data_IF_090931374256
#
_entry.id   IF_090931374256
#
_cell.length_a   1.000
_cell.length_b   1.000
_cell.length_c   1.000
_cell.angle_alpha   90.00
_cell.angle_beta   90.00
_cell.angle_gamma   90.00
#
_symmetry.space_group_name_H-M   'P 1'
#
loop_
_entity.id
_entity.type
_entity.pdbx_description
1 polymer ?
#
# COMPACT_ATOMS: atom_id res chain seq x y z
N UNK A 1 12.26 -1.61 -3.16
CA UNK A 1 10.67 -0.86 -2.26
C UNK A 1 10.07 -2.57 -1.56
N UNK A 2 9.69 -2.56 -0.73
CA UNK A 2 8.88 -3.29 -0.04
C UNK A 2 7.69 -2.50 0.31
N UNK A 3 6.40 -2.94 0.06
CA UNK A 3 5.17 -2.29 -0.44
C UNK A 3 4.58 -3.52 0.53
N UNK A 4 3.48 -3.09 1.31
CA UNK A 4 2.36 -3.65 2.42
C UNK A 4 1.02 -3.09 1.80
N UNK A 5 0.64 -3.70 1.00
CA UNK A 5 -0.79 -3.09 0.88
C UNK A 5 -2.27 -4.05 2.06
N UNK A 6 -2.41 -2.87 2.43
CA UNK A 6 -3.54 -3.53 3.60
C UNK A 6 -5.20 -3.18 3.49
N UNK A 7 -6.00 -4.35 2.83
CA UNK A 7 -7.21 -3.68 2.08
C UNK A 7 -8.02 -4.59 3.55
N UNK A 8 -9.61 -3.73 3.91
CA UNK A 8 -10.59 -4.68 4.67
C UNK A 8 -11.64 -4.78 4.08
N UNK A 9 -11.48 -5.09 2.65
CA UNK A 9 -13.04 -5.75 1.53
C UNK A 9 -12.67 -6.94 1.08
N UNK A 10 -12.15 -7.58 1.88
CA UNK A 10 -12.18 -8.92 0.90
C UNK A 10 -10.62 -9.11 0.10
N UNK A 11 -10.43 -10.39 0.11
CA UNK A 11 -9.54 -10.66 -1.23
C UNK A 11 -9.14 -9.99 -2.71
N UNK A 12 -10.33 -9.94 -3.05
CA UNK A 12 -10.22 -9.14 -4.41
C UNK A 12 -9.80 -7.81 -4.36
N UNK A 13 -10.27 -6.83 -3.40
CA UNK A 13 -9.50 -5.36 -3.11
C UNK A 13 -8.03 -5.48 -2.71
N UNK A 14 -7.73 -6.35 -2.18
CA UNK A 14 -6.01 -6.49 -1.62
C UNK A 14 -5.67 -6.60 -2.89
N UNK A 15 -6.09 -7.84 -4.22
CA UNK A 15 -4.96 -7.65 -5.38
C UNK A 15 -5.37 -6.94 -6.11
N UNK A 16 -6.31 -5.98 -5.94
CA UNK A 16 -6.43 -4.70 -6.83
C UNK A 16 -5.12 -3.76 -6.57
N UNK A 17 -5.21 -3.97 -5.07
CA UNK A 17 -4.86 -2.35 -4.97
C UNK A 17 -3.25 -2.88 -5.29
N UNK A 18 -3.13 -3.93 -5.05
CA UNK A 18 -1.82 -4.71 -5.23
C UNK A 18 -1.16 -4.96 -6.67
N UNK A 19 -1.51 -5.15 -7.98
CA UNK A 19 -1.79 -4.94 -9.40
C UNK A 19 -1.52 -3.86 -9.56
N UNK A 20 -2.78 -2.06 -9.16
CA UNK A 20 -2.06 -1.37 -9.43
C UNK A 20 -0.96 -0.66 -8.96
N UNK A 21 -0.78 -0.91 -7.81
CA UNK A 21 0.51 -0.27 -7.69
C UNK A 21 1.80 -1.01 -8.25
N UNK A 22 1.72 -2.03 -8.55
CA UNK A 22 3.15 -2.87 -9.02
C UNK A 22 2.96 -2.72 -11.07
N UNK A 23 1.55 -2.24 -11.25
CA UNK A 23 1.71 -0.99 -12.44
C UNK A 23 2.28 -0.06 -12.70
N UNK A 24 2.16 0.77 -11.44
CA UNK A 24 2.36 1.88 -11.74
C UNK A 24 3.40 2.37 -11.18
N UNK A 25 4.20 1.58 -9.91
CA UNK A 25 6.14 1.53 -10.13
C UNK A 25 6.51 1.06 -11.29
N UNK A 26 5.99 -0.07 -12.14
CA UNK A 26 6.89 -0.45 -13.19
C UNK A 26 6.72 1.13 -14.55
N UNK A 27 5.89 1.78 -14.30
CA UNK A 27 5.52 2.92 -15.24
C UNK A 27 6.34 3.89 -14.65
N UNK A 28 6.82 4.04 -13.55
CA UNK A 28 7.26 5.25 -13.10
C UNK A 28 9.33 4.56 -12.69
N UNK A 29 9.49 3.23 -13.61
CA UNK A 29 10.72 2.24 -13.00
C UNK A 29 11.09 2.14 -12.42
N UNK A 30 10.09 1.74 -11.23
CA UNK A 30 10.81 2.01 -9.73
C UNK A 30 10.85 0.68 -9.43
N UNK A 31 11.89 -0.28 -9.06
CA UNK A 31 11.54 -1.46 -8.32
C UNK A 31 10.95 -1.84 -6.90
N UNK A 32 9.57 -2.09 -7.48
CA UNK A 32 8.86 -2.58 -5.84
C UNK A 32 8.64 -4.45 -5.93
N UNK A 33 8.22 -4.65 -4.36
CA UNK A 33 8.30 -5.76 -3.98
C UNK A 33 6.64 -5.86 -3.21
N UNK A 34 5.38 -5.94 -3.62
CA UNK A 34 4.40 -5.80 -3.04
C UNK A 34 3.67 -6.51 -2.47
N UNK A 35 2.87 -6.83 -1.56
CA UNK A 35 2.65 -8.13 -0.38
C UNK A 35 1.16 -7.30 0.09
N UNK A 36 0.65 -8.30 0.29
CA UNK A 36 -1.03 -7.45 0.79
C UNK A 36 -0.90 -8.20 2.28
N UNK A 37 -2.03 -7.57 3.31
CA UNK A 37 -2.10 -8.37 4.69
C UNK A 37 -3.58 -8.22 4.83
N UNK A 38 -3.84 -8.97 5.71
CA UNK A 38 -5.28 -8.09 6.24
C UNK A 38 -5.00 -7.19 7.84
N UNK A 39 -6.53 -6.68 7.74
CA UNK A 39 -5.80 -5.74 8.86
C UNK A 39 -5.35 -6.07 10.30
N UNK A 40 -5.81 -7.48 10.13
CA UNK A 40 -6.13 -7.82 11.81
C UNK A 40 -4.32 -8.59 11.71
N UNK A 41 -3.83 -8.54 10.74
CA UNK A 41 -2.49 -8.83 11.20
C UNK A 41 -1.47 -8.07 10.36
N UNK A 42 -1.84 -7.15 9.71
CA UNK A 42 -0.68 -6.00 8.86
C UNK A 42 -0.08 -5.37 9.97
N UNK A 43 -0.96 -4.84 11.14
CA UNK A 43 -0.12 -4.23 12.14
C UNK A 43 1.66 -5.15 12.50
N UNK A 44 1.49 -5.75 12.95
CA UNK A 44 2.10 -7.18 13.48
C UNK A 44 3.19 -6.93 12.11
N UNK A 45 3.16 -6.81 10.97
CA UNK A 45 4.02 -7.01 9.85
C UNK A 45 4.57 -5.63 9.08
N UNK A 46 3.87 -4.39 9.30
CA UNK A 46 3.64 -3.43 8.63
C UNK A 46 5.49 -2.35 9.05
N UNK A 47 6.00 -2.63 10.22
CA UNK A 47 8.01 -2.30 10.81
C UNK A 47 8.27 -2.59 9.75
N UNK A 48 7.87 -4.14 8.80
CA UNK A 48 9.31 -4.85 7.94
C UNK A 48 9.17 -4.13 6.58
N UNK A 49 8.20 -3.24 6.11
CA UNK A 49 8.36 -2.63 4.85
C UNK A 49 8.80 -0.93 5.39
N UNK A 50 9.20 -1.26 4.01
CA UNK A 50 9.07 0.41 3.63
C UNK A 50 8.05 1.23 3.49
N UNK A 51 6.73 0.96 3.00
CA UNK A 51 5.55 1.56 2.71
C UNK A 51 4.58 0.76 3.29
N UNK A 52 3.66 1.32 3.99
CA UNK A 52 2.15 0.58 3.91
C UNK A 52 1.01 1.45 3.23
N UNK A 53 0.49 0.95 2.08
CA UNK A 53 -1.01 1.57 1.37
C UNK A 53 -2.30 0.62 2.05
N UNK A 54 -3.05 1.83 2.32
CA UNK A 54 -4.08 1.18 2.78
C UNK A 54 -5.29 2.56 2.50
N UNK A 55 -6.47 1.90 2.85
CA UNK A 55 -7.88 2.84 3.10
C UNK A 55 -7.75 3.54 4.33
N UNK A 56 -9.00 4.89 3.87
CA UNK A 56 -8.69 5.63 5.35
C UNK A 56 -9.70 4.99 6.17
N UNK A 57 -10.57 3.73 6.03
CA UNK A 57 -10.94 3.28 7.44
C UNK A 57 -10.24 2.46 7.91
N UNK A 58 -8.98 1.98 7.49
CA UNK A 58 -7.58 0.84 7.90
C UNK A 58 -6.77 1.43 8.79
N UNK A 59 -6.21 2.99 7.88
CA UNK A 59 -5.62 3.68 8.69
C UNK A 59 -4.93 3.61 10.35
N UNK A 60 -6.43 3.55 11.21
CA UNK A 60 -6.29 4.19 12.49
C UNK A 60 -5.66 2.38 13.09
N UNK A 61 -5.98 1.38 12.27
CA UNK A 61 -5.55 0.02 13.01
C UNK A 61 -3.90 0.27 12.81
N UNK A 62 -3.46 0.49 11.89
CA UNK A 62 -2.03 1.00 11.59
C UNK A 62 -1.04 2.14 12.52
N UNK A 63 -1.57 2.27 13.10
CA UNK A 63 -1.25 3.84 14.64
C UNK A 63 -0.19 3.18 15.17
N UNK A 64 1.05 4.02 15.28
CA UNK A 64 2.03 3.45 16.06
C UNK A 64 2.94 1.98 15.92
N UNK A 65 2.40 2.33 14.29
CA UNK A 65 3.82 1.48 13.55
C UNK A 65 4.77 2.95 13.15
N UNK A 66 6.31 2.60 12.84
CA UNK A 66 7.07 3.36 12.52
C UNK A 66 7.45 3.45 11.37
N UNK A 67 6.96 2.72 10.41
CA UNK A 67 7.06 2.51 8.81
C UNK A 67 5.45 4.01 8.39
N UNK A 68 6.05 4.75 7.35
CA UNK A 68 5.23 5.05 6.96
C UNK A 68 3.46 4.69 6.50
N UNK A 69 2.45 5.32 6.41
CA UNK A 69 1.30 4.96 6.36
C UNK A 69 0.69 5.56 5.18
N UNK A 70 0.45 5.40 3.80
CA UNK A 70 -0.66 6.51 2.84
C UNK A 70 -1.52 5.91 2.52
N UNK A 71 -2.53 6.52 2.97
CA UNK A 71 -4.24 6.76 2.42
C UNK A 71 -3.91 6.52 1.12
N UNK A 72 -4.83 5.74 0.46
CA UNK A 72 -5.29 5.12 -0.62
C UNK A 72 -7.32 5.56 -0.86
N UNK A 73 -7.33 6.59 -1.26
CA UNK A 73 -8.90 6.83 -1.22
C UNK A 73 -9.68 5.67 -2.18
N UNK A 74 -9.32 5.79 -3.72
CA UNK A 74 -9.55 4.53 -4.26
C UNK A 74 -8.85 4.06 -5.13
N UNK A 75 -8.84 2.82 -4.86
CA UNK A 75 -7.71 1.44 -5.45
C UNK A 75 -7.78 1.18 -6.87
N UNK A 76 -8.78 1.79 -7.72
CA UNK A 76 -8.76 1.92 -9.00
C UNK A 76 -7.94 3.58 -9.86
N UNK A 77 -7.77 4.54 -8.65
CA UNK A 77 -7.23 5.56 -9.28
C UNK A 77 -5.82 5.21 -9.47
N UNK A 78 -5.27 5.02 -10.69
CA UNK A 78 -3.87 4.44 -10.67
C UNK A 78 -3.27 6.55 -10.49
N UNK A 79 -3.51 7.42 -10.89
CA UNK A 79 -2.74 8.74 -10.38
C UNK A 79 -2.97 9.27 -9.25
N UNK A 80 -3.57 8.82 -8.68
CA UNK A 80 -3.49 8.72 -6.59
C UNK A 80 -2.29 8.00 -6.18
N UNK A 81 -2.23 6.66 -6.69
CA UNK A 81 -1.37 5.40 -6.98
C UNK A 81 0.14 5.89 -6.67
N UNK A 82 -0.12 7.19 -8.19
CA UNK A 82 1.18 7.70 -8.99
C UNK A 82 1.73 8.62 -7.92
N UNK A 83 1.03 9.73 -7.48
CA UNK A 83 1.35 10.72 -7.08
C UNK A 83 1.90 10.19 -5.13
N UNK A 84 1.42 9.51 -4.93
CA UNK A 84 1.90 8.62 -3.41
C UNK A 84 3.29 7.65 -3.99
N UNK A 85 3.35 7.41 -4.80
CA UNK A 85 4.55 6.52 -5.13
C UNK A 85 5.75 7.15 -5.52
N UNK A 86 5.60 8.75 -6.55
CA UNK A 86 6.54 9.39 -6.75
C UNK A 86 6.82 10.04 -5.37
N UNK A 87 6.35 10.14 -3.73
CA UNK A 87 6.99 10.85 -2.99
C UNK A 87 8.31 9.58 -2.29
N UNK A 88 8.13 8.40 -2.86
CA UNK A 88 9.16 7.31 -2.33
C UNK A 88 10.05 7.26 -3.29
N UNK A 89 10.01 7.71 -5.15
CA UNK A 89 10.78 8.06 -5.58
C UNK A 89 11.85 8.34 -5.79
N UNK A 90 13.62 7.99 -5.06
CA UNK A 90 14.60 8.55 -5.35
C UNK A 90 15.29 7.47 -6.23
#
# INVERSE_FOLDING_TARGET
MNILCVCGNGIGTSVLLKVNVESVAADLGIDVNVTTSDAGSAKGTANMNDLVLTSAELAPELEGTTTPVEIISNFMDTDEIKEVLEKYAD
#
